data_IF_978935181709
#
_entry.id   IF_978935181709
#
_cell.length_a   1.000
_cell.length_b   1.000
_cell.length_c   1.000
_cell.angle_alpha   90.00
_cell.angle_beta   90.00
_cell.angle_gamma   90.00
#
_symmetry.space_group_name_H-M   'P 1'
#
loop_
_entity.id
_entity.type
_entity.pdbx_description
1 polymer ?
#
# COMPACT_ATOMS: atom_id res chain seq x y z
N UNK A 1 -12.33 -9.70 5.62
CA UNK A 1 -12.92 -11.55 4.80
C UNK A 1 -13.12 -12.04 5.59
N UNK A 2 -12.22 -12.59 6.51
CA UNK A 2 -12.31 -13.38 7.92
C UNK A 2 -13.45 -12.56 9.00
N UNK A 3 -14.20 -13.01 9.81
CA UNK A 3 -15.26 -12.38 10.59
C UNK A 3 -14.04 -12.16 11.86
N UNK A 4 -14.13 -11.20 12.96
CA UNK A 4 -13.47 -11.22 14.34
C UNK A 4 -14.23 -11.91 15.09
N UNK A 5 -14.98 -12.32 14.81
CA UNK A 5 -15.59 -13.60 16.14
C UNK A 5 -15.02 -14.85 15.71
N UNK A 6 -14.48 -15.10 14.62
CA UNK A 6 -13.97 -16.90 13.39
C UNK A 6 -12.58 -17.13 14.13
N UNK A 7 -11.71 -15.78 14.39
CA UNK A 7 -10.74 -15.87 14.75
C UNK A 7 -10.20 -17.08 15.34
N UNK A 8 -9.13 -17.55 15.23
CA UNK A 8 -8.54 -18.80 16.61
C UNK A 8 -7.61 -17.97 17.24
N UNK A 9 -7.66 -16.65 17.52
CA UNK A 9 -7.06 -16.16 18.76
C UNK A 9 -8.01 -15.05 18.65
N UNK A 10 -8.31 -14.28 20.03
CA UNK A 10 -8.23 -12.69 20.41
C UNK A 10 -7.24 -12.40 20.18
N UNK A 11 -8.29 -10.84 19.23
CA UNK A 11 -7.47 -9.56 18.88
C UNK A 11 -6.09 -9.55 19.59
N UNK A 12 -6.29 -9.58 21.30
CA UNK A 12 -4.92 -9.19 22.11
C UNK A 12 -3.54 -9.98 21.36
N UNK A 13 -4.03 -11.28 21.23
CA UNK A 13 -3.29 -12.06 20.95
C UNK A 13 -2.55 -12.20 19.27
N UNK A 14 -3.31 -11.52 18.69
CA UNK A 14 -2.99 -11.58 16.92
C UNK A 14 -1.02 -11.76 16.71
N UNK A 15 -0.65 -12.97 16.25
CA UNK A 15 0.35 -13.03 15.67
C UNK A 15 1.08 -11.86 15.08
N UNK A 16 2.34 -11.66 15.46
CA UNK A 16 2.76 -10.08 15.06
C UNK A 16 3.62 -10.55 13.79
N UNK A 17 3.66 -11.75 13.11
CA UNK A 17 4.66 -12.15 11.72
C UNK A 17 3.10 -12.15 11.16
N UNK A 18 3.15 -11.65 9.64
CA UNK A 18 1.81 -12.22 9.31
C UNK A 18 1.59 -13.77 8.42
N UNK A 19 2.43 -13.98 8.21
CA UNK A 19 2.77 -15.89 7.84
C UNK A 19 1.99 -16.53 8.73
N UNK A 20 2.09 -16.20 10.31
CA UNK A 20 1.50 -16.88 11.30
C UNK A 20 0.30 -16.63 11.36
N UNK A 21 -0.09 -15.26 11.31
CA UNK A 21 -1.51 -14.49 10.88
C UNK A 21 -2.34 -15.67 10.24
N UNK A 22 -1.47 -15.54 9.00
CA UNK A 22 -2.06 -16.20 7.29
C UNK A 22 -2.28 -17.51 7.46
N UNK A 23 -1.35 -18.40 7.74
CA UNK A 23 -1.13 -19.64 8.59
C UNK A 23 -2.73 -20.46 9.50
N UNK A 24 -2.83 -19.23 10.56
CA UNK A 24 -4.00 -19.47 11.17
C UNK A 24 -5.00 -19.58 11.06
N UNK A 25 -5.24 -18.50 10.25
CA UNK A 25 -6.73 -18.26 9.65
C UNK A 25 -6.88 -19.21 8.61
N UNK A 26 -6.05 -19.66 7.51
CA UNK A 26 -6.51 -20.48 6.53
C UNK A 26 -6.79 -22.04 7.21
N UNK A 27 -5.82 -22.61 8.19
CA UNK A 27 -6.02 -23.40 8.79
C UNK A 27 -7.14 -23.83 10.03
N UNK A 28 -7.68 -23.02 10.53
CA UNK A 28 -8.46 -22.64 11.99
C UNK A 28 -10.04 -21.86 11.18
N UNK A 29 -10.45 -21.22 10.25
CA UNK A 29 -10.97 -20.10 10.11
C UNK A 29 -11.59 -20.58 8.58
N UNK A 30 -13.32 -20.27 9.02
CA UNK A 30 -13.82 -20.20 7.76
C UNK A 30 -14.56 -18.64 6.81
N UNK A 31 -14.00 -18.62 5.70
CA UNK A 31 -14.80 -17.03 5.44
C UNK A 31 -16.21 -17.31 5.23
N UNK A 32 -17.09 -16.80 6.01
CA UNK A 32 -18.52 -16.54 6.00
C UNK A 32 -18.74 -15.95 4.33
N UNK A 33 -20.23 -16.73 3.51
CA UNK A 33 -20.87 -16.33 2.71
C UNK A 33 -21.33 -14.70 2.87
N UNK A 34 -21.41 -14.34 1.60
CA UNK A 34 -22.83 -13.45 1.74
C UNK A 34 -23.82 -12.89 2.31
N UNK A 35 -23.93 -11.81 3.05
CA UNK A 35 -25.28 -11.73 2.99
C UNK A 35 -26.32 -11.48 2.15
N UNK A 36 -27.55 -12.29 1.98
CA UNK A 36 -28.28 -12.61 0.96
C UNK A 36 -29.43 -11.06 1.45
N UNK A 37 -29.05 -9.71 0.68
CA UNK A 37 -30.63 -8.75 0.62
C UNK A 37 -31.78 -9.55 0.09
N UNK A 38 -32.94 -8.96 0.50
CA UNK A 38 -34.07 -9.26 -0.29
C UNK A 38 -34.63 -7.91 -1.28
N UNK A 39 -34.88 -9.05 -2.57
CA UNK A 39 -35.03 -7.63 -3.80
C UNK A 39 -35.88 -6.41 -3.44
N UNK A 40 -36.81 -6.00 -2.32
CA UNK A 40 -37.28 -5.35 -1.77
C UNK A 40 -37.06 -4.97 -0.41
N UNK A 41 -36.92 -4.23 -0.29
CA UNK A 41 -36.65 -3.28 1.27
C UNK A 41 -37.66 -2.23 1.82
N UNK A 42 -38.81 -1.84 1.06
CA UNK A 42 -39.75 -1.02 1.24
C UNK A 42 -40.98 -1.85 2.09
N UNK A 43 -41.41 -0.30 2.63
CA UNK A 43 -41.85 1.17 1.80
C UNK A 43 -40.88 1.91 3.13
N UNK A 44 -40.26 3.00 2.89
CA UNK A 44 -39.72 3.84 3.77
C UNK A 44 -40.78 4.06 4.44
N UNK A 45 -40.51 4.82 5.95
CA UNK A 45 -41.72 5.31 6.65
C UNK A 45 -42.59 6.82 6.39
N UNK A 46 -43.94 6.16 6.43
CA UNK A 46 -44.62 7.66 5.10
C UNK A 46 -44.77 8.62 5.93
N UNK A 47 -44.23 8.91 7.17
CA UNK A 47 -44.70 10.54 8.30
C UNK A 47 -43.61 10.85 8.42
N UNK A 48 -43.37 12.35 8.76
CA UNK A 48 -42.34 12.96 9.86
C UNK A 48 -40.69 13.11 8.63
N UNK A 49 -41.20 12.91 7.06
CA UNK A 49 -39.60 12.89 5.92
C UNK A 49 -40.01 14.37 5.82
N UNK A 50 -40.90 14.91 6.13
CA UNK A 50 -40.77 16.91 6.02
C UNK A 50 -40.46 17.51 7.07
N UNK A 51 -40.68 16.94 8.47
CA UNK A 51 -40.24 17.51 9.35
C UNK A 51 -38.60 17.48 9.82
N UNK A 52 -38.29 16.73 9.08
CA UNK A 52 -36.36 16.34 9.32
C UNK A 52 -35.84 17.16 8.05
N UNK A 53 -36.71 17.87 7.22
CA UNK A 53 -36.35 18.59 5.84
C UNK A 53 -36.11 17.55 4.77
N UNK A 54 -36.63 16.75 4.80
CA UNK A 54 -36.72 15.65 3.67
C UNK A 54 -35.52 14.41 3.56
N UNK A 55 -35.34 13.87 2.11
CA UNK A 55 -34.04 13.35 1.96
C UNK A 55 -32.71 13.75 2.35
N UNK A 56 -32.71 15.27 2.06
CA UNK A 56 -31.14 15.99 2.13
C UNK A 56 -30.85 16.18 0.67
N UNK A 57 -29.63 16.87 0.25
CA UNK A 57 -29.06 16.94 -0.82
C UNK A 57 -27.83 15.79 -0.93
N UNK A 58 -26.80 15.63 -1.69
CA UNK A 58 -25.67 14.93 -1.98
C UNK A 58 -24.74 16.36 -1.62
N UNK A 59 -23.80 16.47 -0.87
CA UNK A 59 -23.03 17.65 -1.06
C UNK A 59 -22.54 18.17 -2.15
N UNK A 60 -21.89 19.08 -2.41
CA UNK A 60 -21.04 19.76 -3.41
C UNK A 60 -19.31 19.79 -2.91
N UNK A 61 -18.01 19.38 -3.51
CA UNK A 61 -17.15 19.41 -3.09
C UNK A 61 -16.83 20.91 -2.54
N UNK A 62 -17.10 22.32 -3.31
CA UNK A 62 -17.14 23.06 -3.41
C UNK A 62 -17.87 23.71 -1.82
N UNK A 63 -19.35 23.48 -1.58
CA UNK A 63 -19.75 23.26 0.16
C UNK A 63 -19.34 23.19 1.25
N UNK A 64 -17.90 22.21 0.80
CA UNK A 64 -17.14 21.77 1.78
C UNK A 64 -15.67 22.61 1.89
N UNK A 65 -15.73 23.87 0.99
CA UNK A 65 -14.47 24.47 0.82
C UNK A 65 -13.27 23.82 0.67
N UNK A 66 -13.27 22.58 -0.68
CA UNK A 66 -12.93 21.56 -1.09
C UNK A 66 -12.64 22.26 -2.30
N UNK A 67 -11.66 22.06 -3.19
CA UNK A 67 -11.55 22.25 -4.96
C UNK A 67 -10.59 21.17 -5.18
N UNK A 68 -10.82 20.31 -6.71
CA UNK A 68 -10.80 19.55 -6.91
C UNK A 68 -9.54 19.69 -8.38
N UNK A 69 -8.68 19.83 -8.59
CA UNK A 69 -8.04 19.44 -10.38
C UNK A 69 -8.05 18.27 -10.59
N UNK A 70 -8.99 18.26 -11.56
CA UNK A 70 -9.09 16.90 -12.22
C UNK A 70 -7.74 17.02 -13.16
N UNK A 71 -6.63 15.56 -13.13
CA UNK A 71 -6.14 15.08 -14.31
C UNK A 71 -6.59 14.35 -15.33
N UNK A 72 -6.26 14.65 -16.47
CA UNK A 72 -6.89 13.58 -17.94
C UNK A 72 -5.87 12.92 -17.86
N UNK A 73 -4.63 12.81 -17.23
CA UNK A 73 -3.77 11.21 -17.35
C UNK A 73 -3.99 10.48 -16.29
N UNK A 74 -3.90 9.67 -16.35
CA UNK A 74 -3.79 8.04 -15.52
C UNK A 74 -4.85 7.34 -15.46
N UNK A 75 -5.10 6.30 -14.48
CA UNK A 75 -6.54 5.92 -14.19
C UNK A 75 -7.34 6.87 -13.74
N UNK A 76 -8.50 6.47 -14.18
CA UNK A 76 -9.51 7.58 -13.66
C UNK A 76 -10.62 6.26 -12.89
N UNK A 77 -10.87 6.67 -11.50
CA UNK A 77 -11.97 5.79 -10.95
C UNK A 77 -13.21 6.17 -10.83
N UNK A 78 -14.64 5.53 -10.71
CA UNK A 78 -15.51 5.90 -10.83
C UNK A 78 -16.22 5.04 -8.91
N UNK A 79 -16.94 5.96 -8.28
CA UNK A 79 -17.00 6.14 -6.98
C UNK A 79 -18.41 4.97 -7.25
N UNK A 80 -18.93 4.15 -5.90
CA UNK A 80 -20.01 3.86 -5.72
C UNK A 80 -19.93 1.80 -5.82
N UNK A 81 -20.74 1.29 -5.81
CA UNK A 81 -21.23 -0.54 -5.84
C UNK A 81 -21.01 -0.69 -7.37
N UNK A 82 -22.08 0.00 -8.47
CA UNK A 82 -22.21 -0.63 -9.23
C UNK A 82 -20.69 -0.44 -9.93
N UNK A 83 -20.04 0.57 -9.89
CA UNK A 83 -18.85 0.55 -10.32
C UNK A 83 -17.75 -0.18 -9.93
N UNK A 84 -17.75 -0.51 -9.22
CA UNK A 84 -17.23 -1.72 -8.01
C UNK A 84 -17.47 -3.38 -8.89
N UNK A 85 -18.56 -3.43 -9.10
CA UNK A 85 -18.86 -4.55 -9.34
C UNK A 85 -18.58 -4.86 -10.80
N UNK A 86 -18.97 -3.99 -11.74
CA UNK A 86 -18.17 -3.57 -12.94
C UNK A 86 -16.92 -3.65 -12.74
N UNK A 87 -16.19 -3.64 -11.64
CA UNK A 87 -14.49 -3.53 -12.26
C UNK A 87 -14.09 -4.87 -12.06
N UNK A 88 -14.93 -5.60 -11.05
CA UNK A 88 -14.79 -7.01 -10.35
C UNK A 88 -15.05 -7.78 -11.91
N UNK A 89 -16.07 -7.91 -12.48
CA UNK A 89 -16.79 -8.31 -13.66
C UNK A 89 -15.75 -8.04 -15.05
N UNK A 90 -15.31 -7.00 -14.67
CA UNK A 90 -14.34 -6.55 -16.33
C UNK A 90 -12.59 -7.50 -15.76
N UNK A 91 -12.52 -7.13 -14.79
CA UNK A 91 -11.19 -7.71 -14.54
C UNK A 91 -10.97 -9.37 -14.14
N UNK A 92 -12.19 -10.37 -13.29
CA UNK A 92 -12.38 -11.40 -13.48
C UNK A 92 -12.70 -11.87 -14.86
N UNK A 93 -13.93 -11.60 -15.42
CA UNK A 93 -15.20 -12.32 -16.04
C UNK A 93 -14.40 -11.62 -17.45
N UNK A 94 -14.90 -10.65 -17.86
CA UNK A 94 -14.33 -9.83 -19.47
C UNK A 94 -12.94 -10.46 -19.83
N UNK A 95 -12.14 -10.12 -19.07
CA UNK A 95 -10.64 -9.47 -19.40
C UNK A 95 -9.85 -10.72 -19.22
N UNK A 96 -10.08 -11.44 -18.32
CA UNK A 96 -9.70 -12.96 -17.55
C UNK A 96 -8.03 -12.76 -17.19
N UNK A 97 -7.86 -11.81 -16.27
CA UNK A 97 -6.70 -10.85 -15.70
C UNK A 97 -6.21 -12.16 -14.30
N UNK A 98 -7.56 -12.77 -13.46
CA UNK A 98 -7.68 -13.08 -12.46
C UNK A 98 -5.90 -14.25 -12.12
N UNK A 99 -6.28 -15.03 -13.48
CA UNK A 99 -5.26 -16.19 -13.61
C UNK A 99 -3.72 -15.75 -13.70
N UNK A 100 -3.37 -14.50 -14.61
CA UNK A 100 -2.11 -14.16 -14.67
C UNK A 100 -1.53 -13.19 -13.18
N UNK A 101 -2.86 -12.98 -12.28
CA UNK A 101 -2.83 -11.51 -11.25
C UNK A 101 -1.15 -11.58 -10.45
N UNK A 102 -0.92 -13.30 -10.00
CA UNK A 102 0.90 -13.14 -9.88
C UNK A 102 2.10 -12.75 -10.34
N UNK A 103 1.91 -12.82 -11.38
CA UNK A 103 2.89 -12.39 -12.31
C UNK A 103 2.41 -10.68 -12.34
N UNK A 104 1.75 -10.35 -12.67
CA UNK A 104 1.02 -9.28 -12.97
C UNK A 104 1.62 -7.84 -11.73
N UNK A 105 1.12 -8.12 -10.49
CA UNK A 105 0.46 -7.56 -9.69
C UNK A 105 2.06 -6.22 -8.97
N UNK A 106 3.04 -6.93 -9.69
CA UNK A 106 4.46 -5.89 -9.13
C UNK A 106 4.36 -4.59 -10.74
N UNK A 107 3.65 -4.76 -11.61
CA UNK A 107 3.58 -3.56 -12.62
C UNK A 107 3.10 -2.51 -11.89
N UNK A 108 3.18 -1.55 -12.76
CA UNK A 108 3.07 0.07 -12.31
C UNK A 108 2.36 0.55 -13.38
N UNK A 109 2.28 0.71 -14.74
CA UNK A 109 1.74 1.15 -16.16
C UNK A 109 0.58 0.42 -16.06
N UNK A 110 -0.56 1.28 -16.33
CA UNK A 110 -1.76 0.48 -16.81
C UNK A 110 -2.58 0.13 -15.98
N UNK A 111 -3.99 -0.81 -16.14
CA UNK A 111 -4.92 -1.13 -15.21
C UNK A 111 -4.78 -2.54 -14.59
N UNK A 112 -4.37 -3.18 -15.96
CA UNK A 112 -4.53 -4.29 -16.02
C UNK A 112 -3.47 -5.70 -15.29
N UNK A 113 -2.77 -4.97 -14.45
CA UNK A 113 -1.50 -5.36 -13.76
C UNK A 113 -1.75 -6.19 -12.58
N UNK A 114 -2.98 -5.36 -11.99
CA UNK A 114 -3.26 -5.67 -10.79
C UNK A 114 -5.13 -5.35 -11.18
N UNK A 115 -6.25 -6.24 -9.81
CA UNK A 115 -7.74 -5.93 -9.69
C UNK A 115 -7.77 -4.14 -9.66
N UNK A 116 -7.05 -3.57 -9.12
CA UNK A 116 -7.41 -2.26 -8.67
C UNK A 116 -8.66 -2.02 -7.36
N UNK A 117 -8.89 -2.66 -7.40
CA UNK A 117 -10.17 -2.85 -6.40
C UNK A 117 -10.13 -2.12 -4.93
N UNK A 118 -8.94 -1.18 -4.41
CA UNK A 118 -8.63 -1.03 -3.45
C UNK A 118 -9.50 0.17 -2.76
N UNK A 119 -9.90 1.04 -3.78
CA UNK A 119 -10.38 2.38 -3.30
C UNK A 119 -12.36 1.83 -2.98
N UNK A 120 -12.90 1.06 -3.84
CA UNK A 120 -13.95 0.26 -3.45
C UNK A 120 -13.89 -0.56 -2.18
N UNK A 121 -12.81 -1.34 -2.10
CA UNK A 121 -12.48 -2.21 -0.55
C UNK A 121 -12.45 -1.22 0.42
N UNK A 122 -11.92 0.14 0.45
CA UNK A 122 -11.85 1.20 1.61
C UNK A 122 -13.33 1.74 1.72
N UNK A 123 -13.82 2.11 0.91
CA UNK A 123 -15.19 3.11 0.90
C UNK A 123 -16.15 1.87 1.04
N UNK A 124 -16.16 0.89 1.62
CA UNK A 124 -16.74 -0.52 1.84
C UNK A 124 -17.98 -0.80 0.16
N UNK A 125 -17.66 0.03 -0.50
CA UNK A 125 -18.62 -0.37 -1.96
C UNK A 125 -18.06 -1.39 -2.83
N UNK A 126 -17.19 -2.12 -2.36
CA UNK A 126 -17.00 -3.56 -2.18
C UNK A 126 -16.85 -4.63 -1.30
N UNK A 127 -17.32 -5.41 -1.50
CA UNK A 127 -17.06 -6.51 0.08
C UNK A 127 -16.67 -7.33 -0.28
N UNK A 128 -15.07 -7.92 0.61
CA UNK A 128 -14.25 -8.81 0.57
C UNK A 128 -14.61 -9.95 0.28
N UNK A 129 -15.78 -10.37 0.98
CA UNK A 129 -16.55 -11.96 0.90
C UNK A 129 -17.31 -12.28 -0.46
N UNK A 130 -17.40 -10.80 -1.00
CA UNK A 130 -18.30 -11.19 -2.14
C UNK A 130 -17.34 -11.32 -3.43
N UNK A 131 -15.58 -10.00 -2.84
CA UNK A 131 -14.55 -11.37 -3.88
C UNK A 131 -14.25 -12.20 -4.23
N UNK A 132 -14.14 -12.71 -2.18
CA UNK A 132 -13.77 -14.50 -2.39
C UNK A 132 -14.91 -15.45 -2.44
N UNK A 133 -15.93 -15.16 -2.16
CA UNK A 133 -16.93 -15.70 -4.01
C UNK A 133 -17.24 -15.84 -5.48
N UNK A 134 -16.32 -14.46 -5.45
CA UNK A 134 -16.29 -14.01 -6.68
C UNK A 134 -14.78 -15.15 -7.12
N UNK A 135 -13.70 -15.33 -6.92
CA UNK A 135 -12.66 -15.68 -6.61
C UNK A 135 -13.02 -17.75 -7.36
N UNK A 136 -13.64 -18.16 -6.27
CA UNK A 136 -14.36 -19.55 -5.88
C UNK A 136 -14.80 -19.95 -7.26
N UNK A 137 -15.96 -18.91 -7.81
CA UNK A 137 -16.43 -19.28 -8.81
C UNK A 137 -15.40 -19.03 -10.17
N UNK A 138 -14.86 -18.09 -10.24
CA UNK A 138 -13.63 -18.57 -11.38
C UNK A 138 -13.01 -19.48 -11.15
N UNK A 139 -12.70 -19.91 -10.05
CA UNK A 139 -11.50 -21.05 -10.25
C UNK A 139 -12.94 -22.41 -10.52
N UNK A 140 -13.93 -22.24 -10.40
CA UNK A 140 -14.69 -23.23 -10.85
C UNK A 140 -14.86 -23.39 -12.32
N UNK A 141 -15.22 -22.44 -12.44
CA UNK A 141 -15.47 -21.98 -14.02
C UNK A 141 -14.26 -22.00 -15.10
N UNK A 142 -13.27 -21.79 -14.66
CA UNK A 142 -12.15 -21.24 -15.59
C UNK A 142 -10.79 -22.39 -15.11
N UNK A 143 -10.39 -21.64 -14.06
CA UNK A 143 -9.03 -22.29 -13.71
C UNK A 143 -8.84 -21.78 -12.10
N UNK A 144 -8.08 -23.07 -11.25
CA UNK A 144 -7.66 -22.83 -9.95
C UNK A 144 -6.10 -22.39 -10.14
N UNK A 145 -5.44 -21.46 -9.63
CA UNK A 145 -4.04 -21.60 -9.93
C UNK A 145 -3.39 -20.81 -8.72
N UNK A 146 -1.93 -20.44 -8.46
CA UNK A 146 -1.07 -19.47 -7.43
C UNK A 146 -1.46 -18.13 -7.68
N UNK A 147 -2.64 -17.75 -8.51
CA UNK A 147 -2.65 -16.39 -9.11
C UNK A 147 -4.00 -15.76 -8.71
N UNK A 148 -5.04 -17.17 -8.51
CA UNK A 148 -6.31 -16.89 -8.11
C UNK A 148 -6.37 -16.96 -6.01
N UNK A 149 -5.46 -18.00 -5.72
CA UNK A 149 -5.01 -17.96 -4.67
C UNK A 149 -4.55 -16.43 -3.79
N UNK A 150 -3.17 -15.92 -5.00
CA UNK A 150 -2.81 -14.73 -4.17
C UNK A 150 -3.59 -13.38 -4.36
N UNK A 151 -5.12 -13.23 -5.34
CA UNK A 151 -5.58 -11.88 -4.91
C UNK A 151 -6.37 -11.95 -3.51
N UNK A 152 -6.41 -13.48 -2.76
CA UNK A 152 -6.60 -13.80 -1.07
C UNK A 152 -5.77 -13.75 -0.47
N UNK A 153 -4.83 -14.24 -0.96
CA UNK A 153 -3.08 -13.54 0.22
C UNK A 153 -3.20 -12.34 0.22
N UNK A 154 -3.76 -11.53 -0.70
CA UNK A 154 -3.56 -9.99 -0.66
C UNK A 154 -4.63 -9.17 0.30
N UNK A 155 -6.16 -9.69 0.19
CA UNK A 155 -7.25 -9.55 1.60
C UNK A 155 -6.36 -10.04 2.69
N UNK A 156 -5.98 -11.06 2.64
CA UNK A 156 -5.63 -11.84 4.17
C UNK A 156 -4.39 -10.25 4.56
N UNK A 157 -4.17 -9.92 3.73
CA UNK A 157 -2.78 -8.27 4.69
C UNK A 157 -4.05 -7.66 4.79
N UNK A 158 -5.01 -7.21 4.04
CA UNK A 158 -5.98 -6.44 4.38
C UNK A 158 -6.85 -6.58 6.13
N UNK A 159 -7.01 -7.61 5.59
CA UNK A 159 -7.36 -8.26 7.41
C UNK A 159 -6.30 -8.10 8.38
N UNK A 160 -5.14 -8.49 8.44
CA UNK A 160 -4.24 -8.62 9.11
C UNK A 160 -3.56 -7.14 9.88
N UNK A 161 -3.97 -6.26 8.65
CA UNK A 161 -3.56 -4.71 9.37
C UNK A 161 -4.85 -4.72 10.24
N UNK A 162 -6.05 -4.55 9.77
CA UNK A 162 -7.47 -4.40 10.32
C UNK A 162 -7.11 -4.97 11.89
N UNK A 163 -6.64 -6.05 11.91
CA UNK A 163 -6.41 -6.40 13.25
C UNK A 163 -5.41 -6.03 13.92
N UNK A 164 -4.55 -5.83 13.34
CA UNK A 164 -3.15 -4.86 14.15
C UNK A 164 -3.64 -3.67 14.71
N UNK A 165 -4.49 -2.86 13.97
CA UNK A 165 -4.46 -1.32 14.55
C UNK A 165 -5.71 -2.00 15.49
N UNK A 166 -6.65 -2.56 15.56
CA UNK A 166 -7.20 -3.02 17.06
C UNK A 166 -6.51 -3.70 18.26
N UNK A 167 -5.48 -4.05 18.02
CA UNK A 167 -4.23 -4.72 18.80
C UNK A 167 -3.68 -4.12 19.62
N UNK A 168 -3.10 -2.65 18.60
CA UNK A 168 -2.07 -2.05 18.65
C UNK A 168 -2.81 -0.35 19.40
N UNK A 169 -3.99 -0.28 19.19
CA UNK A 169 -4.80 1.51 18.99
C UNK A 169 -3.55 2.59 18.63
N UNK A 170 -3.90 3.44 19.46
CA UNK A 170 -2.95 4.67 18.72
C UNK A 170 -1.42 4.54 18.77
N UNK A 171 -0.98 3.25 18.92
CA UNK A 171 0.73 3.31 18.63
C UNK A 171 0.95 3.18 17.21
N UNK A 172 0.18 2.38 16.49
CA UNK A 172 0.48 2.33 14.27
C UNK A 172 0.66 4.18 14.63
N UNK A 173 0.20 4.93 15.10
CA UNK A 173 0.36 6.54 14.63
C UNK A 173 1.27 7.40 15.18
N UNK A 174 1.93 6.65 16.40
CA UNK A 174 3.16 7.28 17.09
C UNK A 174 4.40 7.34 16.56
N UNK A 175 5.41 8.27 16.48
CA UNK A 175 6.77 8.10 15.69
C UNK A 175 7.20 7.12 15.68
N UNK A 176 7.33 5.98 17.59
CA UNK A 176 8.11 5.22 17.22
C UNK A 176 6.96 3.66 16.95
N UNK A 177 5.81 3.72 16.71
CA UNK A 177 5.29 2.30 15.85
C UNK A 177 5.22 1.52 17.13
N UNK A 178 4.29 0.57 16.96
CA UNK A 178 3.90 -0.53 17.58
C UNK A 178 5.21 -1.25 18.55
N UNK A 179 6.25 -0.92 17.48
CA UNK A 179 7.84 -1.37 18.91
C UNK A 179 8.04 -0.35 19.31
N UNK A 180 7.70 0.73 19.60
CA UNK A 180 7.99 1.97 20.19
C UNK A 180 10.05 2.56 19.92
N UNK A 181 10.38 2.10 18.81
CA UNK A 181 11.35 2.14 18.56
C UNK A 181 12.02 3.70 18.61
N UNK A 182 13.02 4.07 19.59
CA UNK A 182 13.80 5.22 19.85
C UNK A 182 14.31 5.96 18.76
N UNK A 183 14.07 6.91 17.47
CA UNK A 183 14.87 7.22 16.63
C UNK A 183 15.53 8.72 16.05
N UNK A 184 15.38 9.41 15.46
CA UNK A 184 16.34 11.04 15.48
C UNK A 184 15.33 10.47 14.21
N UNK A 185 14.36 11.22 13.56
CA UNK A 185 13.87 11.73 12.20
C UNK A 185 13.96 12.74 12.07
N UNK A 186 14.50 13.46 10.60
CA UNK A 186 14.24 14.81 10.18
C UNK A 186 12.86 15.46 9.78
N UNK A 187 12.32 16.49 10.15
CA UNK A 187 11.18 17.13 9.57
C UNK A 187 11.76 18.42 8.40
N UNK A 188 12.40 17.71 7.64
CA UNK A 188 12.74 19.28 6.56
C UNK A 188 12.31 19.49 6.08
N UNK A 189 11.59 20.78 5.85
CA UNK A 189 10.11 20.70 4.95
C UNK A 189 10.55 21.12 3.54
N UNK A 190 11.68 21.51 3.14
CA UNK A 190 12.55 21.42 1.52
C UNK A 190 12.77 20.23 1.23
N UNK A 191 13.09 18.89 1.81
CA UNK A 191 13.38 18.06 1.64
C UNK A 191 11.45 16.91 1.00
N UNK A 192 10.68 17.28 2.26
CA UNK A 192 9.26 16.46 2.22
C UNK A 192 8.76 17.19 1.12
N UNK A 193 8.76 18.59 0.87
CA UNK A 193 8.30 19.15 -0.64
C UNK A 193 8.79 18.64 -1.56
N UNK A 194 10.01 18.27 -2.23
CA UNK A 194 10.70 17.98 -2.95
C UNK A 194 9.68 16.08 -3.36
N UNK A 195 9.94 15.67 -2.75
CA UNK A 195 9.17 14.09 -2.07
C UNK A 195 7.66 14.41 -2.62
N UNK A 196 6.64 15.08 -1.90
CA UNK A 196 5.34 15.28 -2.14
C UNK A 196 5.27 15.54 -3.63
N UNK A 197 5.95 16.56 -4.21
CA UNK A 197 5.71 16.96 -5.32
C UNK A 197 6.35 16.32 -6.77
N UNK A 198 6.87 15.12 -6.34
CA UNK A 198 7.90 14.33 -7.37
C UNK A 198 8.67 15.19 -8.26
N UNK A 199 9.92 16.30 -7.07
CA UNK A 199 10.77 16.45 -7.80
C UNK A 199 12.35 16.43 -6.53
N UNK A 200 12.69 15.27 -6.51
CA UNK A 200 13.59 14.88 -6.02
C UNK A 200 14.50 14.67 -6.99
N UNK A 201 14.43 14.16 -8.10
CA UNK A 201 15.58 13.72 -9.37
C UNK A 201 16.18 12.61 -9.32
N UNK A 202 14.90 11.41 -8.84
CA UNK A 202 14.70 10.14 -8.66
C UNK A 202 13.71 10.01 -9.92
N UNK A 203 13.63 9.63 -11.18
CA UNK A 203 12.84 9.36 -11.94
C UNK A 203 11.50 8.76 -11.18
N UNK A 204 12.41 7.33 -10.92
CA UNK A 204 11.18 5.96 -10.46
C UNK A 204 10.01 6.58 -9.52
N UNK A 205 11.10 7.64 -8.66
CA UNK A 205 10.12 8.52 -7.46
C UNK A 205 8.96 9.35 -7.62
N UNK A 206 9.98 9.89 -8.84
CA UNK A 206 9.06 11.71 -8.98
C UNK A 206 7.89 11.07 -10.09
N UNK A 207 8.00 9.98 -10.76
CA UNK A 207 6.95 9.56 -11.44
C UNK A 207 5.87 8.69 -10.76
N UNK A 208 5.80 8.23 -9.33
CA UNK A 208 4.76 7.63 -8.26
C UNK A 208 4.37 8.59 -7.62
N UNK A 209 5.62 9.70 -7.64
CA UNK A 209 4.62 10.62 -6.17
C UNK A 209 3.78 11.53 -7.72
N UNK A 210 4.48 11.88 -8.86
CA UNK A 210 3.29 12.79 -9.48
C UNK A 210 2.09 11.67 -10.29
N UNK A 211 1.91 10.41 -10.28
CA UNK A 211 1.07 9.65 -10.10
C UNK A 211 -0.38 9.45 -9.18
N UNK A 212 0.16 9.44 -7.88
CA UNK A 212 -0.34 10.00 -6.58
C UNK A 212 -1.20 10.92 -6.97
N UNK A 213 -0.55 12.38 -7.01
CA UNK A 213 -1.18 13.54 -7.15
C UNK A 213 -2.12 13.61 -7.95
N UNK A 214 -1.54 13.20 -9.27
CA UNK A 214 -2.93 13.24 -10.61
C UNK A 214 -4.12 12.17 -10.69
N UNK A 215 -3.81 11.36 -9.47
CA UNK A 215 -4.81 9.89 -9.94
C UNK A 215 -5.31 9.53 -8.52
N UNK A 216 -4.61 10.21 -7.27
CA UNK A 216 -5.23 9.48 -5.93
C UNK A 216 -4.89 8.25 -5.89
N UNK A 217 -4.06 7.59 -6.54
CA UNK A 217 -3.90 6.14 -6.77
C UNK A 217 -2.02 5.95 -7.08
N UNK A 218 -1.34 4.99 -6.90
CA UNK A 218 -0.20 4.39 -6.50
C UNK A 218 -0.12 2.74 -6.28
N UNK A 219 0.18 2.18 -7.22
CA UNK A 219 1.08 1.03 -7.12
C UNK A 219 1.75 0.59 -6.12
N UNK A 220 1.19 -0.68 -5.51
CA UNK A 220 1.70 -1.36 -4.39
C UNK A 220 3.05 -1.61 -4.60
N UNK A 221 4.11 -2.04 -5.89
CA UNK A 221 5.23 -1.14 -5.73
C UNK A 221 6.27 -0.26 -5.52
N UNK A 222 5.18 0.60 -6.27
CA UNK A 222 5.27 2.62 -5.70
C UNK A 222 5.56 2.50 -4.15
N UNK A 223 4.41 2.45 -3.41
CA UNK A 223 4.12 2.92 -2.41
C UNK A 223 5.26 2.44 -1.28
N UNK A 224 5.82 1.23 -2.03
CA UNK A 224 6.84 0.57 -0.89
C UNK A 224 8.25 1.05 -0.75
N UNK A 225 7.78 1.76 -2.53
CA UNK A 225 9.47 2.24 -2.83
C UNK A 225 9.64 3.55 -2.50
N UNK A 226 8.82 4.23 -2.77
CA UNK A 226 8.69 6.22 -2.20
C UNK A 226 8.84 5.90 -0.60
N UNK A 227 8.54 5.09 0.07
CA UNK A 227 8.06 4.98 1.35
C UNK A 227 9.38 4.67 1.87
N UNK A 228 10.18 3.92 1.33
CA UNK A 228 11.46 3.54 1.98
C UNK A 228 12.46 4.87 1.51
N UNK A 229 12.64 5.40 0.33
CA UNK A 229 13.05 6.04 0.22
C UNK A 229 13.25 7.88 0.64
N UNK A 230 11.55 8.01 1.25
CA UNK A 230 11.59 8.89 2.54
C UNK A 230 12.40 8.67 3.72
N UNK A 231 12.08 7.53 4.05
CA UNK A 231 12.74 7.12 5.83
C UNK A 231 13.89 6.81 5.64
N UNK A 232 14.30 5.91 4.20
CA UNK A 232 15.88 5.36 4.80
C UNK A 232 16.64 6.53 3.95
N UNK A 233 16.58 6.98 2.42
CA UNK A 233 17.11 7.83 1.69
C UNK A 233 17.45 9.23 2.20
N UNK A 234 16.19 9.67 2.53
CA UNK A 234 15.71 11.46 3.20
C UNK A 234 15.80 11.31 4.32
N UNK A 235 15.56 10.25 5.31
CA UNK A 235 16.05 9.99 6.85
C UNK A 235 14.54 11.27 7.50
N UNK A 236 13.81 11.51 6.51
CA UNK A 236 12.63 11.93 7.47
C UNK A 236 11.04 11.15 8.16
N UNK A 237 10.48 11.90 8.81
CA UNK A 237 9.48 11.25 9.58
C UNK A 237 8.69 10.54 8.89
N UNK A 238 8.51 9.36 9.20
CA UNK A 238 7.61 8.39 8.32
C UNK A 238 5.79 8.88 8.55
N UNK A 239 5.57 10.08 9.28
CA UNK A 239 4.56 10.39 9.44
C UNK A 239 4.04 11.19 8.68
N UNK A 240 4.86 12.14 8.22
CA UNK A 240 4.63 12.96 6.99
C UNK A 240 4.37 12.31 5.65
N UNK A 241 4.72 11.44 5.44
CA UNK A 241 4.71 10.30 4.35
C UNK A 241 3.10 9.53 4.51
N UNK A 242 2.64 9.45 5.44
CA UNK A 242 1.90 8.62 5.31
C UNK A 242 0.55 9.76 5.73
N UNK A 243 0.60 10.87 6.43
CA UNK A 243 -0.59 11.90 6.46
C UNK A 243 -0.65 12.27 4.99
N UNK A 244 0.85 12.24 4.15
CA UNK A 244 0.60 12.47 2.72
C UNK A 244 -0.50 11.61 1.59
N UNK A 245 -0.22 10.09 2.29
CA UNK A 245 -0.83 9.45 1.46
C UNK A 245 -2.49 9.02 1.98
N UNK A 246 -2.56 9.51 3.11
CA UNK A 246 -3.91 9.71 3.44
C UNK A 246 -4.71 10.87 2.88
N UNK A 247 -4.07 11.78 2.72
CA UNK A 247 -4.30 13.26 1.48
C UNK A 247 -4.78 12.61 0.76
N UNK A 248 -3.65 11.86 -0.35
CA UNK A 248 -4.16 12.24 -1.72
C UNK A 248 -5.01 10.22 -2.13
N UNK A 249 -4.87 9.68 -1.25
CA UNK A 249 -5.38 8.09 -1.70
C UNK A 249 -6.58 8.43 -1.93
N UNK A 250 -7.47 7.92 -2.85
CA UNK A 250 -8.74 7.25 -3.17
C UNK A 250 -9.11 6.08 -2.41
N UNK A 251 -8.22 4.94 -1.93
CA UNK A 251 -7.91 3.69 -1.10
C UNK A 251 -7.76 4.00 0.09
N UNK A 252 -7.42 5.39 0.68
CA UNK A 252 -7.15 5.43 1.90
C UNK A 252 -7.99 4.62 3.73
N UNK A 253 -7.14 3.88 3.85
CA UNK A 253 -7.93 2.92 5.22
C UNK A 253 -6.90 3.42 6.34
N UNK A 254 -6.98 3.86 7.09
CA UNK A 254 -5.90 3.88 8.45
C UNK A 254 -5.42 2.85 9.04
N UNK A 255 -6.12 1.66 8.89
CA UNK A 255 -5.20 0.26 9.33
C UNK A 255 -3.96 -0.02 8.48
N UNK A 256 -4.59 -0.49 7.27
CA UNK A 256 -3.59 -0.55 5.72
C UNK A 256 -2.41 0.58 5.56
N UNK A 257 -3.07 1.73 5.27
CA UNK A 257 -2.06 2.90 5.57
C UNK A 257 -0.77 3.06 6.74
N UNK A 258 -1.43 2.96 7.76
CA UNK A 258 -0.10 3.25 8.88
C UNK A 258 0.55 1.99 8.90
N UNK A 259 -0.36 0.80 8.96
CA UNK A 259 0.32 -0.47 8.99
C UNK A 259 1.21 -0.61 7.77
N UNK A 260 1.45 -0.31 6.62
CA UNK A 260 2.42 -0.66 5.92
C UNK A 260 3.16 0.51 5.77
N UNK A 261 3.09 1.85 6.49
CA UNK A 261 3.96 2.84 6.70
C UNK A 261 5.20 2.67 7.93
N UNK A 262 4.20 1.73 8.77
CA UNK A 262 5.03 1.15 10.30
C UNK A 262 5.78 0.14 9.79
N UNK A 263 5.28 -0.70 9.18
CA UNK A 263 6.55 -1.73 8.24
C UNK A 263 7.21 -1.45 7.12
N UNK A 264 7.32 -0.37 6.43
CA UNK A 264 8.32 -0.10 5.61
C UNK A 264 9.11 1.02 6.19
N UNK A 265 8.74 1.98 7.41
CA UNK A 265 9.79 2.26 7.88
C UNK A 265 10.24 1.79 9.28
N UNK A 266 10.28 0.88 9.50
CA UNK A 266 10.74 -0.62 10.15
C UNK A 266 10.82 -0.10 11.67
N UNK A 267 9.51 0.28 12.22
CA UNK A 267 8.83 0.60 13.56
C UNK A 267 7.36 -0.16 13.72
N UNK A 268 7.22 -0.90 12.97
CA UNK A 268 6.11 -1.46 12.96
C UNK A 268 6.43 -3.29 14.03
N UNK A 269 5.50 -4.00 14.07
CA UNK A 269 5.96 -4.92 14.53
C UNK A 269 6.13 -6.51 14.33
N UNK A 270 6.94 -6.52 13.25
CA UNK A 270 7.83 -7.78 12.61
C UNK A 270 9.21 -7.30 12.63
N UNK A 271 9.72 -8.41 13.62
CA UNK A 271 11.08 -8.64 13.81
C UNK A 271 11.89 -8.16 12.66
N UNK A 272 11.54 -8.66 11.71
CA UNK A 272 12.74 -8.05 10.40
C UNK A 272 12.61 -6.65 10.49
N UNK A 273 14.60 -6.91 10.56
CA UNK A 273 15.24 -5.22 10.61
C UNK A 273 15.40 -5.35 9.06
N UNK A 274 15.13 -4.03 8.87
CA UNK A 274 15.65 -3.49 7.58
C UNK A 274 15.56 -3.70 6.19
N UNK A 275 14.20 -2.87 5.73
CA UNK A 275 13.83 -3.57 4.52
C UNK A 275 14.17 -1.94 3.44
N UNK A 276 15.41 -1.94 3.54
CA UNK A 276 15.64 -0.86 2.38
C UNK A 276 15.58 -1.49 1.19
N UNK A 277 14.77 -0.55 0.23
CA UNK A 277 14.39 -0.93 -1.96
C UNK A 277 15.20 -0.06 -1.99
N UNK A 278 16.69 -0.64 -2.85
CA UNK A 278 17.41 0.54 -3.53
C UNK A 278 17.09 0.96 -4.91
N UNK A 279 16.64 1.58 -4.97
CA UNK A 279 16.23 2.65 -6.12
C UNK A 279 16.66 1.63 -7.96
N UNK A 280 17.76 1.74 -8.26
CA UNK A 280 18.47 1.39 -9.19
C UNK A 280 17.86 0.29 -9.48
N UNK A 281 18.21 -0.68 -8.50
CA UNK A 281 17.50 -2.29 -8.65
C UNK A 281 15.90 -2.16 -9.30
N UNK A 282 14.98 -1.20 -7.71
CA UNK A 282 13.65 -1.31 -8.58
C UNK A 282 13.44 -0.94 -9.72
N UNK A 283 13.97 0.21 -10.26
CA UNK A 283 14.03 0.32 -11.76
C UNK A 283 14.10 -0.43 -12.76
N UNK A 284 15.40 -0.66 -12.68
CA UNK A 284 15.49 -2.08 -13.51
C UNK A 284 14.67 -3.61 -13.48
N UNK A 285 14.25 -3.38 -12.39
CA UNK A 285 13.19 -4.88 -12.33
C UNK A 285 12.13 -4.21 -12.88
N UNK A 286 11.20 -3.59 -12.00
CA UNK A 286 9.87 -3.21 -12.56
C UNK A 286 9.39 -2.12 -13.78
N UNK A 287 10.91 -1.28 -13.96
CA UNK A 287 10.53 -0.59 -15.39
C UNK A 287 11.66 -0.62 -16.01
N UNK A 288 12.24 -1.74 -16.59
CA UNK A 288 13.54 -2.38 -17.43
C UNK A 288 13.68 -1.10 -18.73
N UNK A 289 12.57 -0.85 -19.17
CA UNK A 289 12.45 0.40 -20.53
C UNK A 289 12.18 1.51 -20.19
N UNK A 290 12.02 1.98 -18.75
CA UNK A 290 11.66 3.32 -18.35
C UNK A 290 10.30 3.80 -18.81
N UNK A 291 9.37 2.75 -19.32
CA UNK A 291 8.30 3.15 -19.86
C UNK A 291 7.25 3.74 -18.80
N UNK A 292 7.39 3.38 -17.72
CA UNK A 292 6.35 3.89 -16.37
C UNK A 292 7.10 5.34 -16.20
N UNK A 293 8.43 5.43 -16.46
CA UNK A 293 8.87 6.85 -15.89
C UNK A 293 8.74 7.46 -17.15
N UNK A 294 9.24 7.48 -18.42
CA UNK A 294 8.73 8.20 -19.67
C UNK A 294 7.11 8.39 -19.78
N UNK A 295 6.15 7.85 -19.02
CA UNK A 295 4.80 8.14 -19.36
C UNK A 295 4.01 9.48 -18.48
N UNK A 296 4.62 9.01 -16.71
CA UNK A 296 4.64 10.16 -15.72
C UNK A 296 5.28 11.35 -15.99
N UNK A 297 6.58 11.47 -16.24
CA UNK A 297 7.66 12.16 -16.84
C UNK A 297 8.10 12.45 -18.40
N UNK A 298 7.16 13.24 -19.37
CA UNK A 298 7.76 13.63 -20.31
C UNK A 298 8.65 13.62 -21.46
N UNK A 299 9.31 15.11 -20.21
CA UNK A 299 11.26 15.24 -20.09
C UNK A 299 11.68 14.03 -20.69
N UNK A 300 11.35 12.84 -20.45
CA UNK A 300 12.43 11.59 -20.50
C UNK A 300 12.18 10.60 -21.35
N UNK A 301 11.27 11.33 -22.11
CA UNK A 301 10.64 9.98 -23.47
C UNK A 301 11.59 10.34 -24.68
N UNK A 302 12.30 11.51 -24.72
CA UNK A 302 13.29 11.55 -25.25
C UNK A 302 14.26 11.27 -25.51
N UNK A 303 15.28 10.27 -24.42
CA UNK A 303 15.82 9.65 -23.94
C UNK A 303 15.74 8.22 -24.51
N UNK A 304 16.61 7.16 -24.77
CA UNK A 304 17.10 6.12 -24.90
C UNK A 304 16.50 5.48 -23.90
N UNK A 305 15.45 4.39 -23.87
CA UNK A 305 15.01 3.15 -22.59
C UNK A 305 16.14 3.30 -21.55
N UNK A 306 17.33 2.31 -22.17
CA UNK A 306 18.34 2.36 -21.35
C UNK A 306 18.78 3.67 -19.94
N UNK A 307 18.30 5.17 -20.76
CA UNK A 307 18.80 6.27 -19.70
C UNK A 307 17.81 7.16 -18.75
N UNK A 308 16.33 6.47 -19.74
CA UNK A 308 15.54 7.41 -18.56
C UNK A 308 15.02 7.08 -16.92
N UNK A 309 15.58 5.72 -16.28
CA UNK A 309 15.59 5.72 -15.14
C UNK A 309 16.97 6.35 -14.55
N UNK A 310 17.89 6.19 -15.07
CA UNK A 310 19.17 7.08 -14.99
C UNK A 310 19.78 8.05 -15.77
N UNK A 311 19.18 9.79 -15.92
CA UNK A 311 18.85 10.30 -16.74
C UNK A 311 20.75 10.99 -17.04
N UNK A 312 21.05 10.64 -15.37
CA UNK A 312 22.17 11.96 -15.33
C UNK A 312 22.15 13.27 -15.25
N UNK A 313 22.88 14.46 -15.68
CA UNK A 313 22.83 15.47 -16.13
C UNK A 313 21.41 16.28 -16.92
N UNK A 314 20.33 14.93 -17.47
CA UNK A 314 19.71 15.57 -18.39
C UNK A 314 18.43 15.18 -18.08
N UNK A 315 18.22 15.25 -16.43
CA UNK A 315 17.15 15.97 -15.20
C UNK A 315 17.26 16.61 -14.68
N UNK A 316 16.81 16.85 -13.44
CA UNK A 316 16.79 17.70 -12.28
C UNK A 316 17.88 16.99 -11.40
N UNK A 317 18.28 17.92 -10.95
CA UNK A 317 19.29 17.70 -9.86
C UNK A 317 18.77 16.78 -8.51
N UNK A 318 19.56 16.25 -7.95
CA UNK A 318 19.17 14.64 -6.91
C UNK A 318 19.38 15.78 -5.47
N UNK A 319 18.15 15.53 -4.90
CA UNK A 319 18.06 16.11 -3.50
C UNK A 319 18.50 15.95 -2.39
N UNK A 320 19.00 14.29 -2.25
CA UNK A 320 19.88 13.53 -1.57
C UNK A 320 20.94 12.58 -2.28
N UNK A 321 22.10 12.11 -1.34
CA UNK A 321 22.57 10.43 -2.24
C UNK A 321 22.02 9.67 -1.92
N UNK A 322 21.64 8.51 -2.64
CA UNK A 322 21.40 7.30 -1.95
C UNK A 322 21.98 6.81 -1.16
N UNK A 323 21.80 5.98 0.09
CA UNK A 323 22.28 5.91 1.46
C UNK A 323 23.17 4.10 1.17
N UNK A 324 22.41 3.18 0.37
CA UNK A 324 22.94 2.13 0.31
C UNK A 324 23.09 1.97 -1.77
N UNK A 325 24.22 2.78 -2.18
CA UNK A 325 24.06 2.12 -3.36
C UNK A 325 25.21 0.62 -3.14
N UNK A 326 25.40 0.00 -3.97
CA UNK A 326 25.94 -1.29 -4.09
C UNK A 326 27.74 -1.51 -3.89
N UNK A 327 27.83 -0.63 -3.49
CA UNK A 327 29.72 -0.22 -3.23
C UNK A 327 30.36 0.44 -2.50
N UNK A 328 29.89 0.71 -1.48
CA UNK A 328 30.65 1.29 -0.23
C UNK A 328 30.16 1.50 0.92
N UNK A 329 29.37 0.63 1.40
CA UNK A 329 29.35 -0.03 2.75
C UNK A 329 29.64 -1.74 3.31
N UNK A 330 31.04 -1.48 3.33
CA UNK A 330 31.70 -2.66 3.83
C UNK A 330 33.04 -2.03 5.24
N UNK A 331 32.92 -0.80 4.93
CA UNK A 331 34.04 -0.05 6.26
C UNK A 331 33.83 -0.42 7.55
N UNK A 332 32.10 0.72 7.59
CA UNK A 332 32.26 0.98 8.76
C UNK A 332 31.53 -0.15 9.94
N UNK A 333 31.47 -1.24 9.86
CA UNK A 333 30.75 -2.04 10.86
C UNK A 333 32.84 -3.02 11.30
N UNK A 334 33.86 -2.55 11.07
CA UNK A 334 34.78 -2.81 12.24
C UNK A 334 35.30 -2.18 13.16
N UNK A 335 35.11 -1.10 13.81
CA UNK A 335 35.07 -0.26 14.43
C UNK A 335 34.15 -0.39 15.49
N UNK A 336 33.14 -1.43 16.03
CA UNK A 336 32.78 -1.39 17.51
C UNK A 336 32.75 -2.91 17.97
N UNK A 337 34.11 -3.53 17.79
CA UNK A 337 34.31 -5.05 18.89
C UNK A 337 35.47 -4.80 19.66
N UNK A 338 35.26 -3.74 20.67
CA UNK A 338 36.57 -3.90 21.62
C UNK A 338 35.72 -4.99 22.96
N UNK A 339 36.46 -5.62 23.09
CA UNK A 339 37.20 -6.59 24.43
C UNK A 339 35.53 -6.88 25.49
N UNK A 340 35.38 -7.98 25.19
CA UNK A 340 34.66 -8.53 26.85
C UNK A 340 35.90 -8.94 27.20
N UNK A 341 35.53 -9.48 28.07
CA UNK A 341 36.92 -10.65 29.09
C UNK A 341 36.51 -11.72 28.97
N UNK A 342 36.97 -12.86 29.01
CA UNK A 342 36.46 -14.46 28.80
C UNK A 342 36.72 -15.06 30.46
N UNK A 343 35.68 -14.72 31.15
CA UNK A 343 35.49 -15.31 32.93
C UNK A 343 35.69 -17.08 32.25
N UNK A 344 37.15 -17.07 32.74
CA UNK A 344 37.63 -18.68 32.93
C UNK A 344 36.82 -19.32 34.33
N UNK A 345 36.00 -20.43 34.30
CA UNK A 345 35.34 -20.95 35.48
C UNK A 345 36.00 -21.75 35.96
N UNK A 346 37.11 -22.58 36.23
CA UNK A 346 38.08 -23.61 36.74
C UNK A 346 37.54 -24.36 37.78
N UNK A 347 36.83 -25.61 36.85
CA UNK A 347 35.90 -27.02 38.11
C UNK A 347 37.53 -27.24 38.60
N UNK A 348 37.22 -27.28 40.15
CA UNK A 348 37.94 -28.32 40.51
C UNK A 348 37.28 -28.83 42.00
N UNK A 349 36.96 -30.13 42.12
CA UNK A 349 36.72 -30.67 43.30
C UNK A 349 35.57 -30.45 44.01
#
# INVERSE_FOLDING_TARGET
MYHIDDLPFPVSDLPDVYTQFRKAVESKSSVRSCGKLPPSLGPAPGSGLDEIGGWGSIPTLESLGLSVTKSEKGMRFVGGESAALGRVHEYFWKNDQVKVYKETRNGMLGPDYSTKFSPWLASGSLSPRYVCEEVKRYEKQRIANDSTYWVLFELIWRDYFRFLSAKYGNSIFHLGGPRKVASKWSQDQALFESWKDGRTGYPLIDANMKELLATGFMSNRGRQIVCSFLVRDMGIDWRMGAEWFETCLLDYDPASNYGNWTYGAGVGNDPREDRYFSIPKQAKTYDPDGEYVAYWLPELRSLAKERRNFPGASYIKQVVPLKFDGGHQRKDQQFNRQTRPKNIYRRQK
#
